data_IF_998820649890
#
_entry.id   IF_998820649890
#
_cell.length_a   1.000
_cell.length_b   1.000
_cell.length_c   1.000
_cell.angle_alpha   90.00
_cell.angle_beta   90.00
_cell.angle_gamma   90.00
#
_symmetry.space_group_name_H-M   'P 1'
#
loop_
_entity.id
_entity.type
_entity.pdbx_description
1 polymer ?
#
# COMPACT_ATOMS: atom_id res chain seq x y z
N UNK A 1 27.46 -32.34 29.53
CA UNK A 1 27.36 -33.70 30.71
C UNK A 1 26.54 -34.45 29.45
N UNK A 2 26.87 -35.77 29.64
CA UNK A 2 26.33 -36.87 29.29
C UNK A 2 24.96 -36.94 28.25
N UNK A 3 25.05 -37.67 26.93
CA UNK A 3 24.96 -38.44 26.23
C UNK A 3 24.16 -39.84 27.00
N UNK A 4 23.27 -40.56 26.06
CA UNK A 4 22.85 -41.74 25.68
C UNK A 4 21.56 -41.85 24.69
N UNK A 5 22.37 -42.16 23.54
CA UNK A 5 22.27 -43.63 23.08
C UNK A 5 21.52 -44.23 23.12
N UNK A 6 20.71 -45.45 22.92
CA UNK A 6 20.46 -46.55 22.42
C UNK A 6 19.45 -47.15 20.85
N UNK A 7 20.28 -48.17 21.19
CA UNK A 7 20.85 -49.35 20.16
C UNK A 7 19.59 -50.25 20.00
N UNK A 8 19.51 -50.85 18.61
CA UNK A 8 18.59 -52.23 18.41
C UNK A 8 17.40 -52.55 18.32
N UNK A 9 16.99 -53.21 17.07
CA UNK A 9 17.03 -54.10 16.67
C UNK A 9 16.54 -54.93 15.05
N UNK A 10 17.18 -55.47 14.77
CA UNK A 10 16.95 -55.62 13.45
C UNK A 10 15.88 -57.20 13.50
N UNK A 11 14.57 -57.38 12.70
CA UNK A 11 14.35 -59.15 12.91
C UNK A 11 13.68 -59.53 11.30
N UNK A 12 14.45 -60.01 10.63
CA UNK A 12 14.56 -60.91 9.12
C UNK A 12 13.41 -61.80 9.64
N UNK A 13 12.70 -61.80 9.07
CA UNK A 13 11.52 -63.06 8.51
C UNK A 13 11.60 -63.57 7.23
N UNK A 14 12.43 -64.80 6.93
CA UNK A 14 13.05 -65.44 5.78
C UNK A 14 11.82 -66.29 5.42
N UNK A 15 10.80 -66.36 4.41
CA UNK A 15 10.41 -67.69 3.96
C UNK A 15 10.40 -68.00 2.50
N UNK A 16 10.85 -69.36 2.74
CA UNK A 16 11.12 -69.77 1.57
C UNK A 16 9.89 -70.72 0.66
N UNK A 17 9.61 -70.97 -0.83
CA UNK A 17 9.13 -71.51 -1.61
C UNK A 17 8.28 -72.78 -1.58
N UNK A 18 7.68 -72.84 -2.28
CA UNK A 18 7.34 -73.81 -2.94
C UNK A 18 6.59 -73.71 -4.61
N UNK A 19 7.43 -74.72 -5.44
CA UNK A 19 7.42 -74.44 -6.68
C UNK A 19 5.93 -75.70 -7.31
N UNK A 20 5.32 -75.51 -8.18
CA UNK A 20 4.90 -76.68 -8.60
C UNK A 20 4.67 -76.04 -10.29
N UNK A 21 5.55 -76.79 -10.91
CA UNK A 21 5.69 -77.32 -12.28
C UNK A 21 4.00 -78.08 -12.54
N UNK A 22 3.38 -77.73 -13.73
CA UNK A 22 2.54 -78.42 -14.40
C UNK A 22 2.46 -78.17 -16.20
N UNK A 23 3.43 -79.04 -16.69
CA UNK A 23 3.73 -78.92 -18.22
C UNK A 23 1.99 -79.51 -18.70
N UNK A 24 1.62 -78.76 -20.17
CA UNK A 24 0.93 -79.35 -21.29
C UNK A 24 0.60 -78.27 -22.30
N UNK A 25 1.00 -78.21 -22.90
CA UNK A 25 0.54 -78.67 -24.54
C UNK A 25 0.73 -77.43 -25.42
N UNK A 26 1.10 -77.42 -26.61
CA UNK A 26 0.95 -76.66 -28.11
C UNK A 26 -0.46 -76.43 -27.98
N UNK A 27 -0.89 -75.46 -28.93
CA UNK A 27 -2.19 -74.77 -29.61
C UNK A 27 -1.39 -73.56 -30.61
N UNK A 28 -1.26 -74.00 -31.79
CA UNK A 28 -0.43 -72.65 -32.06
C UNK A 28 -2.03 -71.69 -32.67
N UNK A 29 -2.44 -70.66 -32.44
CA UNK A 29 -3.42 -69.42 -32.98
C UNK A 29 -2.24 -68.37 -32.37
N UNK A 30 -2.24 -67.45 -34.06
CA UNK A 30 -1.77 -66.38 -34.66
C UNK A 30 -2.63 -65.46 -33.83
N UNK A 31 -2.15 -64.53 -32.74
CA UNK A 31 -2.98 -63.55 -32.22
C UNK A 31 -1.78 -62.05 -33.11
N UNK A 32 -2.89 -61.14 -33.89
CA UNK A 32 -2.50 -60.21 -34.41
C UNK A 32 -2.37 -58.96 -32.78
N UNK A 33 -1.38 -58.88 -32.17
CA UNK A 33 -0.98 -58.05 -31.41
C UNK A 33 -1.15 -56.51 -31.95
N UNK A 34 -2.87 -56.36 -31.58
CA UNK A 34 -2.93 -54.62 -31.24
C UNK A 34 -2.20 -53.91 -30.49
N UNK A 35 -1.29 -53.14 -31.05
CA UNK A 35 -0.74 -52.02 -29.91
C UNK A 35 -2.16 -51.45 -29.16
N UNK A 36 -2.20 -51.66 -28.14
CA UNK A 36 -3.17 -51.39 -27.13
C UNK A 36 -2.81 -50.31 -26.16
N UNK A 37 -1.27 -49.49 -26.51
CA UNK A 37 -0.82 -48.71 -25.48
C UNK A 37 -0.81 -47.70 -26.22
N UNK A 38 -2.00 -46.50 -25.87
CA UNK A 38 -1.55 -45.26 -25.77
C UNK A 38 -3.17 -44.05 -25.80
N UNK A 39 -4.16 -44.27 -25.15
CA UNK A 39 -5.59 -43.63 -25.25
C UNK A 39 -5.88 -43.41 -23.54
N UNK A 40 -4.73 -43.10 -22.98
CA UNK A 40 -5.44 -43.04 -21.27
C UNK A 40 -5.78 -41.54 -21.16
N UNK A 41 -5.12 -40.88 -22.06
CA UNK A 41 -5.32 -39.14 -21.93
C UNK A 41 -5.80 -38.50 -22.75
N UNK A 42 -6.18 -39.32 -24.43
CA UNK A 42 -6.88 -38.25 -25.30
C UNK A 42 -8.61 -38.26 -25.30
N UNK A 43 -8.99 -36.79 -25.55
CA UNK A 43 -10.32 -36.59 -25.33
C UNK A 43 -10.64 -36.42 -26.95
N UNK A 44 -11.78 -36.61 -27.51
CA UNK A 44 -12.61 -36.75 -28.50
C UNK A 44 -13.67 -35.54 -28.10
N UNK A 45 -13.18 -34.56 -28.67
CA UNK A 45 -14.63 -33.45 -28.72
C UNK A 45 -14.16 -32.49 -30.19
N UNK A 46 -15.24 -33.17 -30.56
CA UNK A 46 -15.63 -32.89 -32.36
C UNK A 46 -16.22 -31.40 -32.62
N UNK A 47 -15.84 -31.17 -33.76
CA UNK A 47 -16.29 -29.55 -34.23
C UNK A 47 -17.14 -29.08 -34.15
N UNK A 48 -18.41 -29.51 -33.79
CA UNK A 48 -19.83 -29.24 -33.49
C UNK A 48 -20.24 -29.16 -32.30
N UNK A 49 -19.19 -29.81 -31.33
CA UNK A 49 -18.95 -29.24 -29.85
C UNK A 49 -18.53 -28.22 -29.60
N UNK A 50 -17.13 -27.93 -30.40
CA UNK A 50 -16.33 -26.80 -30.11
C UNK A 50 -16.45 -25.70 -30.82
N UNK A 51 -17.82 -25.80 -31.98
CA UNK A 51 -18.56 -24.67 -32.01
C UNK A 51 -19.68 -24.30 -31.49
N UNK A 52 -19.97 -24.71 -30.90
CA UNK A 52 -21.30 -24.74 -29.84
C UNK A 52 -20.96 -24.04 -28.60
N UNK A 53 -19.93 -24.32 -27.95
CA UNK A 53 -19.23 -23.93 -26.68
C UNK A 53 -18.10 -22.71 -27.01
N UNK A 54 -17.94 -22.19 -28.31
CA UNK A 54 -17.56 -20.90 -28.37
C UNK A 54 -15.59 -21.44 -28.04
N UNK A 55 -15.57 -22.69 -28.48
CA UNK A 55 -13.79 -23.34 -28.14
C UNK A 55 -12.99 -22.37 -28.85
N UNK A 56 -11.80 -21.68 -27.91
CA UNK A 56 -10.77 -20.97 -28.86
C UNK A 56 -9.37 -21.38 -28.42
N UNK A 57 -8.49 -21.87 -29.24
CA UNK A 57 -7.01 -22.27 -28.78
C UNK A 57 -6.38 -21.19 -29.27
N UNK A 58 -5.16 -21.07 -28.43
CA UNK A 58 -3.77 -20.28 -28.78
C UNK A 58 -2.64 -20.65 -28.73
N UNK A 59 -1.76 -20.70 -29.65
CA UNK A 59 -0.42 -21.20 -29.17
C UNK A 59 0.17 -20.24 -28.52
N UNK A 60 0.51 -21.48 -27.18
CA UNK A 60 1.42 -20.74 -26.50
C UNK A 60 2.57 -19.97 -27.05
N UNK A 61 3.29 -19.23 -26.28
CA UNK A 61 3.94 -18.29 -26.30
C UNK A 61 5.28 -17.84 -25.11
N UNK A 62 6.22 -17.37 -25.55
CA UNK A 62 6.79 -16.67 -24.47
C UNK A 62 6.55 -15.27 -24.50
N UNK A 63 6.05 -14.54 -23.52
CA UNK A 63 5.51 -13.62 -23.14
C UNK A 63 6.44 -12.58 -22.00
N UNK A 64 5.89 -10.68 -22.02
CA UNK A 64 6.32 -10.35 -21.11
C UNK A 64 4.99 -10.62 -20.16
N UNK A 65 5.24 -10.51 -18.52
CA UNK A 65 4.60 -11.18 -17.60
C UNK A 65 4.46 -9.76 -16.58
N UNK A 66 3.92 -8.99 -15.92
CA UNK A 66 4.02 -8.93 -14.44
C UNK A 66 2.77 -9.17 -13.72
N UNK A 67 3.23 -9.62 -12.36
CA UNK A 67 2.82 -9.94 -11.36
C UNK A 67 1.32 -8.75 -10.76
N UNK A 68 0.73 -9.17 -10.57
CA UNK A 68 -0.09 -8.36 -9.77
C UNK A 68 -0.96 -8.23 -8.74
N UNK A 69 -0.66 -7.79 -7.85
CA UNK A 69 -1.00 -7.86 -5.97
C UNK A 69 -2.05 -7.28 -5.95
N UNK A 70 -3.56 -7.52 -5.69
CA UNK A 70 -4.19 -7.01 -5.16
C UNK A 70 -4.44 -6.20 -3.39
N UNK A 71 -4.08 -5.40 -2.88
CA UNK A 71 -4.92 -5.13 -1.72
C UNK A 71 -5.11 -3.80 -1.85
N UNK A 72 -5.70 -3.83 -0.40
CA UNK A 72 -6.76 -2.39 0.29
C UNK A 72 -5.37 -1.22 0.31
N UNK A 73 -6.10 -0.03 0.64
CA UNK A 73 -4.93 0.96 0.77
C UNK A 73 -5.82 2.49 1.03
N UNK A 74 -4.89 3.45 1.44
CA UNK A 74 -5.22 5.03 1.45
C UNK A 74 -4.23 5.91 1.06
N UNK A 75 -5.35 6.72 0.30
CA UNK A 75 -4.21 8.44 0.58
C UNK A 75 -4.30 8.95 1.73
N UNK A 76 -2.74 9.32 1.85
CA UNK A 76 -3.03 10.55 3.01
C UNK A 76 -2.05 11.21 2.76
N UNK A 77 -1.69 12.32 3.08
CA UNK A 77 -1.08 14.00 2.95
C UNK A 77 0.39 13.55 3.03
N UNK A 78 1.18 13.85 2.17
CA UNK A 78 2.53 13.53 2.20
C UNK A 78 2.87 14.62 3.57
N UNK A 79 4.11 14.08 4.00
CA UNK A 79 5.20 14.88 5.14
C UNK A 79 5.30 15.77 4.44
N UNK A 80 5.06 16.96 5.50
CA UNK A 80 5.09 18.47 4.95
C UNK A 80 4.03 19.05 4.32
N UNK A 81 3.14 18.15 3.56
CA UNK A 81 2.24 19.03 3.02
C UNK A 81 1.26 19.40 4.22
N UNK A 82 1.42 19.11 5.61
CA UNK A 82 0.08 19.46 6.75
C UNK A 82 1.08 20.17 7.56
N UNK A 83 0.79 21.43 8.01
CA UNK A 83 1.66 21.86 9.75
C UNK A 83 0.25 22.19 10.22
N UNK A 84 0.21 22.03 11.80
CA UNK A 84 -0.49 22.26 12.73
C UNK A 84 0.01 23.72 13.36
N UNK A 85 -1.08 24.39 13.22
CA UNK A 85 -1.16 25.88 13.96
C UNK A 85 -1.10 25.82 15.14
N UNK A 86 -0.10 26.37 16.05
CA UNK A 86 -0.51 26.39 17.75
C UNK A 86 -0.18 27.90 18.11
N UNK A 87 -0.65 27.70 19.16
CA UNK A 87 -0.92 29.13 20.00
C UNK A 87 0.81 29.12 20.41
N UNK A 88 0.97 30.81 20.10
CA UNK A 88 2.51 31.61 20.60
C UNK A 88 2.21 31.34 22.04
N UNK A 89 1.20 32.31 22.58
CA UNK A 89 0.75 32.54 24.34
C UNK A 89 0.05 31.80 24.78
N UNK A 90 -0.15 32.42 25.83
CA UNK A 90 -1.23 32.01 26.76
C UNK A 90 -2.42 33.43 26.46
N UNK A 91 -3.74 32.91 26.56
CA UNK A 91 -4.51 33.30 26.38
C UNK A 91 -6.06 32.99 26.17
N UNK A 92 -7.08 33.75 25.67
CA UNK A 92 -8.28 33.69 25.01
C UNK A 92 -8.40 33.79 23.34
N UNK A 93 -8.82 32.67 22.67
CA UNK A 93 -8.94 32.70 21.35
C UNK A 93 -9.97 33.38 20.53
N UNK A 94 -9.56 33.84 20.20
CA UNK A 94 -10.76 34.54 18.83
C UNK A 94 -10.28 34.42 17.62
N UNK A 95 -11.43 33.67 17.28
CA UNK A 95 -11.02 32.97 15.63
C UNK A 95 -11.26 33.80 14.40
N UNK A 96 -10.71 34.18 13.33
CA UNK A 96 -10.94 34.72 12.21
C UNK A 96 -12.54 34.01 11.28
N UNK A 97 -13.61 34.35 11.55
CA UNK A 97 -15.06 34.16 11.29
C UNK A 97 -14.43 33.53 9.50
N UNK A 98 -13.70 34.27 8.90
CA UNK A 98 -13.87 34.41 7.17
C UNK A 98 -12.91 33.38 7.33
N UNK A 99 -11.58 32.73 8.21
CA UNK A 99 -10.50 31.69 7.66
C UNK A 99 -10.51 30.71 8.24
N UNK A 100 -11.15 30.76 9.89
CA UNK A 100 -11.54 29.55 11.00
C UNK A 100 -12.44 29.16 10.26
N UNK A 101 -12.65 28.24 9.08
CA UNK A 101 -13.55 27.28 8.87
C UNK A 101 -13.03 26.23 8.19
N UNK A 102 -13.10 24.70 8.59
CA UNK A 102 -12.78 24.07 7.32
C UNK A 102 -13.04 24.24 5.79
N UNK A 103 -11.98 23.95 5.12
CA UNK A 103 -12.03 23.99 3.58
C UNK A 103 -11.85 25.66 2.73
N UNK A 104 -11.80 26.55 4.30
CA UNK A 104 -11.56 27.89 3.53
C UNK A 104 -10.06 27.93 3.58
N UNK A 105 -9.44 28.80 2.30
CA UNK A 105 -8.48 28.79 1.72
C UNK A 105 -7.51 29.67 2.48
N UNK A 106 -6.47 29.95 3.11
CA UNK A 106 -5.45 30.45 3.58
C UNK A 106 -3.57 30.29 3.08
N UNK A 107 -3.45 31.82 2.75
CA UNK A 107 -2.31 32.31 2.39
C UNK A 107 -0.87 31.55 3.56
N UNK A 108 0.23 31.34 3.59
CA UNK A 108 1.39 31.63 4.72
C UNK A 108 1.68 33.25 4.81
N UNK A 109 1.24 32.74 6.18
CA UNK A 109 0.89 34.47 7.10
C UNK A 109 -0.33 34.80 7.65
N UNK A 110 -1.35 34.37 6.88
CA UNK A 110 -2.64 34.58 6.96
C UNK A 110 -2.99 34.18 8.38
N UNK A 111 -3.64 35.41 8.88
CA UNK A 111 -3.74 35.54 10.67
C UNK A 111 -5.52 34.36 10.82
N UNK A 112 -5.68 33.57 11.70
CA UNK A 112 -6.58 32.16 11.77
C UNK A 112 -7.12 32.76 13.04
N UNK A 113 -6.44 33.03 13.51
CA UNK A 113 -7.05 33.56 15.24
C UNK A 113 -5.86 34.22 15.73
N UNK A 114 -6.64 35.12 16.94
CA UNK A 114 -5.83 36.14 17.30
C UNK A 114 -5.74 34.96 18.81
N UNK A 115 -4.96 35.16 19.93
CA UNK A 115 -4.50 35.02 21.86
C UNK A 115 -4.52 36.77 22.62
N UNK A 116 -5.69 36.40 23.27
CA UNK A 116 -5.57 37.71 23.77
C UNK A 116 -5.49 37.36 25.19
N UNK A 117 -4.42 37.66 26.13
CA UNK A 117 -4.15 38.03 27.83
C UNK A 117 -4.84 39.20 28.57
N UNK A 118 -5.54 39.80 27.68
CA UNK A 118 -5.84 41.16 28.32
C UNK A 118 -7.10 41.31 29.25
N UNK A 119 -7.52 40.05 29.66
CA UNK A 119 -8.45 39.99 30.71
C UNK A 119 -8.21 39.26 31.81
N UNK A 120 -6.81 38.43 31.18
CA UNK A 120 -7.00 37.29 32.36
C UNK A 120 -5.93 38.14 33.63
N UNK A 121 -6.08 37.09 35.29
CA UNK A 121 -5.44 38.08 35.80
C UNK A 121 -3.48 38.03 35.88
N UNK A 122 -3.01 37.39 34.89
CA UNK A 122 -2.08 37.12 34.29
C UNK A 122 -1.45 38.60 33.93
N UNK A 123 -2.49 38.84 33.06
CA UNK A 123 -2.63 40.11 32.53
C UNK A 123 -1.56 40.08 30.97
N UNK A 124 -1.94 40.67 30.61
CA UNK A 124 -1.14 40.85 28.63
C UNK A 124 0.74 40.65 28.78
N UNK A 125 1.09 40.01 28.41
CA UNK A 125 2.50 39.81 27.98
C UNK A 125 3.09 40.79 27.62
N UNK A 126 2.76 40.94 26.92
CA UNK A 126 3.47 41.93 25.46
C UNK A 126 3.11 43.60 26.31
N UNK A 127 2.24 43.69 27.08
CA UNK A 127 1.76 45.04 27.57
C UNK A 127 3.61 45.03 29.17
N UNK A 128 3.68 43.92 29.75
CA UNK A 128 4.47 43.61 30.50
C UNK A 128 5.61 44.32 30.26
N UNK A 129 6.21 43.45 29.50
CA UNK A 129 7.11 43.60 28.43
C UNK A 129 7.89 44.88 28.22
N UNK A 130 6.64 45.55 27.55
CA UNK A 130 6.74 46.98 26.90
C UNK A 130 7.27 47.86 28.14
N UNK A 131 6.20 47.78 29.42
CA UNK A 131 6.34 48.51 30.70
C UNK A 131 8.02 48.24 31.09
N UNK A 132 8.82 47.34 30.83
CA UNK A 132 9.79 46.39 31.59
C UNK A 132 11.03 47.34 30.82
N UNK A 133 10.60 46.87 29.11
CA UNK A 133 11.39 47.81 28.63
C UNK A 133 11.68 49.10 28.63
N UNK A 134 10.35 49.66 28.51
CA UNK A 134 10.91 51.37 28.93
C UNK A 134 11.46 52.03 29.98
N UNK A 135 10.80 51.44 31.31
CA UNK A 135 11.80 51.41 31.79
C UNK A 135 12.97 51.12 32.14
N UNK A 136 13.90 49.87 31.81
CA UNK A 136 14.54 49.87 31.49
C UNK A 136 15.67 50.95 30.41
N UNK A 137 14.84 51.31 29.78
CA UNK A 137 15.39 52.11 28.98
C UNK A 137 15.67 53.58 29.33
N UNK A 138 14.69 54.23 30.33
CA UNK A 138 15.37 55.10 30.81
C UNK A 138 16.59 55.34 31.99
N UNK A 139 16.53 54.43 32.47
CA UNK A 139 17.54 54.10 33.56
C UNK A 139 18.72 53.77 32.90
N UNK A 140 18.96 53.48 31.34
CA UNK A 140 19.83 53.41 30.65
C UNK A 140 20.35 54.75 30.30
N UNK A 141 19.23 55.21 29.19
CA UNK A 141 19.42 56.66 29.36
C UNK A 141 20.20 57.63 30.18
N UNK A 142 19.91 57.57 31.24
CA UNK A 142 20.48 58.45 32.46
C UNK A 142 21.89 58.38 32.89
N UNK A 143 22.00 56.88 33.05
CA UNK A 143 23.76 56.03 33.11
C UNK A 143 24.42 56.63 32.09
N UNK A 144 24.12 56.40 30.74
CA UNK A 144 24.67 57.16 29.57
C UNK A 144 25.31 58.55 30.04
N UNK A 145 24.04 58.94 30.86
CA UNK A 145 24.67 60.55 30.95
C UNK A 145 25.62 60.54 31.96
N UNK A 146 25.17 60.38 33.27
CA UNK A 146 26.02 59.58 34.34
C UNK A 146 27.53 59.60 34.20
N UNK A 147 28.06 58.12 33.46
CA UNK A 147 29.05 57.60 32.85
C UNK A 147 30.07 58.69 32.71
N UNK A 148 29.21 59.65 31.53
CA UNK A 148 30.54 60.41 31.15
C UNK A 148 30.86 61.57 32.33
N UNK A 149 29.68 61.85 33.08
CA UNK A 149 30.22 62.92 34.16
C UNK A 149 31.23 62.37 35.20
N UNK A 150 31.29 60.86 34.59
CA UNK A 150 32.19 59.86 35.86
C UNK A 150 31.68 59.66 37.52
N UNK A 151 30.20 59.96 37.27
CA UNK A 151 29.14 60.08 38.46
C UNK A 151 29.00 59.03 38.97
N UNK A 152 29.15 57.60 37.85
CA UNK A 152 28.81 56.35 38.10
C UNK A 152 29.86 55.09 37.55
N UNK A 153 30.11 54.37 38.07
CA UNK A 153 30.90 53.29 37.41
C UNK A 153 30.38 52.71 36.13
N UNK A 154 32.03 52.27 35.06
CA UNK A 154 32.11 51.66 34.03
C UNK A 154 31.27 50.11 34.37
N UNK A 155 31.37 49.56 35.21
CA UNK A 155 30.85 48.27 35.62
C UNK A 155 29.23 48.29 35.47
N UNK A 156 28.87 49.46 36.76
CA UNK A 156 27.73 49.85 36.57
C UNK A 156 26.66 50.08 35.69
N UNK A 157 27.78 51.11 34.69
CA UNK A 157 26.83 51.50 33.43
C UNK A 157 26.55 49.89 32.45
N UNK A 158 27.58 49.04 32.03
CA UNK A 158 27.90 47.88 31.16
C UNK A 158 26.45 47.03 31.96
N UNK A 159 25.80 47.02 33.36
CA UNK A 159 24.95 46.27 33.57
C UNK A 159 23.39 46.90 33.74
N UNK A 160 23.42 48.49 33.45
CA UNK A 160 22.47 48.61 32.89
C UNK A 160 21.92 49.05 31.45
N UNK A 161 23.30 48.69 30.86
CA UNK A 161 23.16 48.35 29.20
C UNK A 161 22.77 47.31 29.15
N UNK A 162 23.16 46.04 29.43
CA UNK A 162 22.60 44.95 29.95
C UNK A 162 21.35 44.47 29.90
N UNK A 163 20.82 44.93 30.84
CA UNK A 163 19.27 45.02 31.87
C UNK A 163 18.23 45.73 30.20
N UNK A 164 19.07 46.96 29.85
CA UNK A 164 18.26 47.55 28.46
C UNK A 164 18.14 46.32 27.42
N UNK A 165 19.35 46.03 26.97
CA UNK A 165 19.55 45.40 25.72
C UNK A 165 18.44 43.67 25.88
N UNK A 166 18.34 43.47 27.14
CA UNK A 166 18.05 41.51 27.34
C UNK A 166 16.13 42.49 27.47
N UNK A 167 15.78 43.67 27.99
CA UNK A 167 14.92 44.07 28.03
C UNK A 167 13.97 44.56 26.79
N UNK A 168 14.87 44.71 25.81
CA UNK A 168 13.99 44.71 24.20
C UNK A 168 14.56 43.86 23.81
N UNK A 169 15.15 42.97 23.64
CA UNK A 169 15.14 41.66 23.47
C UNK A 169 13.64 40.87 23.54
N UNK A 170 13.42 40.53 24.48
CA UNK A 170 12.02 40.37 25.57
C UNK A 170 11.07 41.03 24.91
N UNK A 171 11.10 42.41 24.54
CA UNK A 171 9.54 42.83 24.14
C UNK A 171 9.95 42.88 22.75
N UNK A 172 10.58 42.51 22.04
CA UNK A 172 10.47 42.52 20.59
C UNK A 172 10.22 40.87 20.13
N UNK A 173 10.62 40.26 21.05
CA UNK A 173 10.15 38.56 20.81
C UNK A 173 8.46 38.40 21.28
N UNK A 174 8.23 39.62 22.51
CA UNK A 174 6.64 39.02 22.37
C UNK A 174 5.69 40.17 21.58
N UNK A 175 6.69 41.24 21.23
CA UNK A 175 5.50 42.29 20.54
C UNK A 175 4.81 41.35 18.83
N UNK A 176 5.93 40.69 18.58
CA UNK A 176 6.13 40.46 17.50
C UNK A 176 4.65 39.85 16.59
N UNK A 177 4.08 39.89 15.50
CA UNK A 177 2.48 39.57 15.05
C UNK A 177 1.31 40.31 16.72
N UNK A 178 2.05 41.04 17.13
CA UNK A 178 0.82 41.69 18.28
C UNK A 178 0.07 42.48 17.27
N UNK A 179 -1.07 42.58 17.73
CA UNK A 179 -2.64 43.83 17.33
C UNK A 179 -3.14 43.91 18.47
N UNK A 180 -4.06 44.94 17.96
CA UNK A 180 -4.93 45.57 19.04
C UNK A 180 -5.67 44.48 19.69
N UNK A 181 -6.21 43.15 19.19
CA UNK A 181 -7.07 41.91 19.70
C UNK A 181 -6.39 41.01 20.30
N UNK A 182 -4.87 41.18 20.35
CA UNK A 182 -3.90 40.21 20.82
C UNK A 182 -3.07 39.82 20.33
N UNK A 183 -2.18 38.43 20.33
CA UNK A 183 -1.02 38.42 19.41
C UNK A 183 -1.77 37.35 18.39
N UNK A 184 -0.99 37.69 17.19
CA UNK A 184 -1.91 36.90 15.99
C UNK A 184 -1.09 35.46 15.85
N UNK A 185 -1.96 34.59 15.51
CA UNK A 185 -1.83 32.97 15.34
C UNK A 185 -1.64 32.66 13.73
N UNK A 186 -0.49 33.02 12.89
CA UNK A 186 -0.65 32.51 11.17
C UNK A 186 -0.39 31.55 10.84
N UNK A 187 -1.05 30.97 9.62
CA UNK A 187 -0.50 29.84 9.22
C UNK A 187 1.08 30.06 8.53
N UNK A 188 1.46 28.50 8.80
CA UNK A 188 2.48 28.49 8.86
C UNK A 188 3.10 28.59 7.00
N UNK A 189 1.88 28.05 6.25
CA UNK A 189 1.74 27.50 4.54
C UNK A 189 0.65 27.89 3.81
N UNK A 190 0.96 27.81 3.00
CA UNK A 190 -0.02 28.34 2.09
C UNK A 190 -1.15 26.89 1.41
N UNK A 191 -2.64 27.32 1.13
CA UNK A 191 -3.69 25.96 1.43
C UNK A 191 -4.71 25.97 2.14
N UNK A 192 -5.28 25.01 2.67
CA UNK A 192 -6.76 25.34 3.48
C UNK A 192 -6.61 24.93 4.65
N UNK A 193 -7.77 25.08 5.74
CA UNK A 193 -8.48 24.94 6.62
C UNK A 193 -8.52 23.26 7.05
N UNK A 194 -7.71 22.64 7.25
CA UNK A 194 -8.31 21.05 7.38
C UNK A 194 -9.48 20.64 8.12
N UNK A 195 -8.75 21.20 9.59
CA UNK A 195 -9.73 21.38 10.90
C UNK A 195 -9.46 22.68 11.80
N UNK A 196 -10.42 23.00 12.68
CA UNK A 196 -10.22 23.94 13.81
C UNK A 196 -10.31 23.13 14.40
N UNK A 197 -9.42 23.05 15.49
CA UNK A 197 -9.81 21.84 17.23
C UNK A 197 -9.62 22.77 17.97
N UNK A 198 -9.57 24.07 18.22
CA UNK A 198 -10.62 25.01 19.26
C UNK A 198 -11.91 25.80 19.42
N UNK A 199 -12.40 26.56 20.21
CA UNK A 199 -13.73 27.17 20.11
C UNK A 199 -13.53 28.92 20.21
N UNK A 200 -14.54 29.61 19.48
CA UNK A 200 -14.24 30.98 19.95
C UNK A 200 -14.73 30.92 21.85
N UNK A 201 -13.79 31.80 21.95
CA UNK A 201 -13.74 32.00 23.15
C UNK A 201 -12.75 30.73 24.49
N UNK A 202 -12.66 29.68 24.00
CA UNK A 202 -11.42 28.47 24.45
C UNK A 202 -10.00 29.83 25.10
N UNK A 203 -9.81 29.04 26.50
CA UNK A 203 -8.49 29.38 26.74
C UNK A 203 -7.65 28.21 26.33
N UNK A 204 -6.40 29.05 25.63
CA UNK A 204 -5.45 28.07 24.94
C UNK A 204 -3.93 28.46 25.83
N UNK A 205 -3.55 27.46 26.13
CA UNK A 205 -2.00 27.59 26.82
C UNK A 205 -0.89 27.82 24.96
N UNK A 206 0.45 28.09 25.56
CA UNK A 206 1.52 28.14 24.27
C UNK A 206 1.93 26.96 24.16
N UNK A 207 1.76 26.31 22.83
CA UNK A 207 2.36 25.11 22.10
C UNK A 207 0.55 24.50 21.99
N UNK A 208 0.04 24.84 22.54
CA UNK A 208 -1.57 23.80 22.00
C UNK A 208 -2.29 24.33 20.81
N UNK A 209 -2.37 23.42 19.91
CA UNK A 209 -3.24 23.27 18.80
C UNK A 209 -4.11 23.99 18.71
N UNK A 210 -4.84 24.72 17.82
CA UNK A 210 -5.69 25.40 17.21
C UNK A 210 -6.59 25.19 16.10
N UNK A 211 -5.60 24.55 14.86
CA UNK A 211 -5.84 24.22 13.53
C UNK A 211 -4.56 23.23 12.71
N UNK A 212 -5.09 22.82 11.72
CA UNK A 212 -4.62 22.31 10.98
C UNK A 212 -5.12 22.70 9.40
N UNK A 213 -3.57 23.03 9.11
CA UNK A 213 -3.63 23.81 7.86
C UNK A 213 -3.37 22.55 6.66
N UNK A 214 -3.79 22.31 5.52
CA UNK A 214 -3.26 21.50 4.32
C UNK A 214 -3.06 21.65 2.92
N UNK A 215 -1.73 22.04 2.30
CA UNK A 215 -1.74 22.38 0.87
C UNK A 215 -2.45 21.31 0.26
N UNK A 216 -2.16 19.96 0.43
CA UNK A 216 -2.87 18.88 -0.30
C UNK A 216 -2.33 18.68 -2.17
N UNK A 217 -0.93 19.40 -1.98
CA UNK A 217 -0.33 19.29 -3.52
C UNK A 217 0.72 18.04 -3.80
N UNK A 218 0.48 17.43 -2.80
CA UNK A 218 1.03 16.48 -2.98
C UNK A 218 0.81 15.25 -1.57
N UNK A 219 0.58 13.89 -2.09
CA UNK A 219 -0.34 12.75 -1.55
C UNK A 219 0.73 11.49 -1.18
N UNK A 220 0.52 10.43 -0.45
CA UNK A 220 1.18 9.47 -0.09
C UNK A 220 -0.03 8.48 -0.43
N UNK A 221 0.12 7.50 -1.16
CA UNK A 221 -0.69 6.25 -1.54
C UNK A 221 -0.14 4.95 -0.69
N UNK A 222 -0.96 5.23 0.44
CA UNK A 222 -0.19 3.69 1.11
C UNK A 222 -1.35 2.44 1.16
N UNK A 223 -0.18 1.22 0.83
CA UNK A 223 -1.25 -0.12 0.45
C UNK A 223 -0.56 -1.08 1.39
N UNK A 224 -1.61 -1.41 2.02
CA UNK A 224 -1.33 -2.44 2.98
C UNK A 224 -1.27 -3.77 2.93
N UNK A 225 0.31 -4.17 2.70
CA UNK A 225 0.38 -6.10 1.67
C UNK A 225 0.05 -6.84 3.33
N UNK A 226 -0.14 -7.80 2.93
CA UNK A 226 -0.73 -8.89 3.49
C UNK A 226 0.66 -9.42 4.26
N UNK A 227 1.06 -9.97 5.22
CA UNK A 227 2.39 -10.63 5.87
C UNK A 227 2.63 -11.37 5.12
N UNK A 228 1.73 -12.68 4.66
CA UNK A 228 1.88 -13.18 3.69
C UNK A 228 2.48 -13.58 2.11
N UNK A 229 2.46 -12.02 2.09
CA UNK A 229 2.78 -11.32 0.54
C UNK A 229 4.24 -10.69 0.88
N UNK A 230 5.05 -11.00 2.19
CA UNK A 230 6.02 -10.04 2.46
C UNK A 230 7.63 -10.41 1.53
N UNK A 231 7.70 -11.37 0.54
CA UNK A 231 8.59 -11.88 0.02
C UNK A 231 8.79 -10.60 -1.30
N UNK A 232 7.15 -10.56 -1.85
CA UNK A 232 6.73 -9.81 -3.09
C UNK A 232 6.61 -8.55 -3.39
N UNK A 233 7.57 -7.89 -1.98
CA UNK A 233 7.10 -6.42 -2.08
C UNK A 233 8.29 -5.77 -2.67
N UNK A 234 9.49 -6.53 -2.48
CA UNK A 234 10.63 -5.69 -2.96
C UNK A 234 10.88 -6.02 -4.53
N UNK A 235 9.75 -6.48 -4.87
CA UNK A 235 9.69 -6.84 -6.49
C UNK A 235 8.57 -5.40 -7.47
N UNK A 236 7.66 -4.53 -6.52
CA UNK A 236 6.60 -3.97 -6.85
C UNK A 236 7.35 -2.67 -7.44
N UNK A 237 7.19 -2.36 -8.79
CA UNK A 237 8.00 -1.46 -9.52
C UNK A 237 6.70 -0.21 -9.65
N UNK A 238 5.39 -0.47 -9.70
CA UNK A 238 4.56 0.83 -9.99
C UNK A 238 2.80 -0.01 -8.86
N UNK A 239 1.85 0.98 -9.09
CA UNK A 239 0.62 0.85 -8.93
C UNK A 239 -0.35 1.13 -9.47
N UNK A 240 -1.66 0.99 -9.84
CA UNK A 240 -2.89 1.54 -10.06
C UNK A 240 -3.32 1.18 -8.94
N UNK A 241 -4.67 2.40 -8.70
CA UNK A 241 -5.99 2.19 -8.06
C UNK A 241 -6.96 2.88 -8.67
N UNK A 242 -8.05 2.34 -7.90
CA UNK A 242 -8.97 3.24 -7.91
C UNK A 242 -9.57 3.39 -6.08
N UNK A 243 -10.11 4.85 -6.53
CA UNK A 243 -11.18 5.56 -5.30
C UNK A 243 -12.33 4.71 -5.26
N UNK A 244 -12.56 4.54 -3.87
CA UNK A 244 -14.17 3.84 -3.20
C UNK A 244 -15.30 4.61 -3.80
N UNK A 245 -14.90 5.96 -3.63
CA UNK A 245 -15.76 6.73 -4.47
C UNK A 245 -15.91 7.07 -5.72
N UNK A 246 -14.88 6.47 -6.37
CA UNK A 246 -15.12 6.72 -8.01
C UNK A 246 -14.68 5.14 -8.90
N UNK A 247 -15.42 3.48 -8.60
CA UNK A 247 -15.04 2.88 -9.37
C UNK A 247 -15.10 2.73 -10.68
N UNK A 248 -15.05 4.13 -11.03
CA UNK A 248 -14.76 3.86 -12.69
C UNK A 248 -13.30 4.31 -13.18
N UNK A 249 -12.67 5.16 -12.21
CA UNK A 249 -11.82 5.69 -12.69
C UNK A 249 -10.61 5.03 -12.45
N UNK A 250 -9.60 4.70 -13.07
CA UNK A 250 -8.46 3.77 -12.83
C UNK A 250 -7.08 5.02 -13.01
N UNK A 251 -6.35 5.07 -11.86
CA UNK A 251 -5.31 6.32 -11.59
C UNK A 251 -4.00 5.27 -11.54
N UNK A 252 -3.00 5.89 -12.11
CA UNK A 252 -2.06 5.30 -12.49
C UNK A 252 -0.56 6.11 -11.70
N UNK A 253 0.40 5.55 -10.31
CA UNK A 253 1.32 6.19 -9.78
C UNK A 253 1.95 6.61 -10.28
N UNK A 254 2.64 6.25 -11.62
CA UNK A 254 3.54 6.92 -12.57
C UNK A 254 3.22 8.37 -13.44
N UNK A 255 1.67 7.91 -13.82
CA UNK A 255 1.26 9.18 -14.89
C UNK A 255 0.71 10.46 -13.60
N UNK A 256 0.74 10.11 -12.26
CA UNK A 256 0.84 10.87 -10.96
C UNK A 256 2.21 11.80 -11.16
N UNK A 257 2.85 11.39 -11.63
CA UNK A 257 4.52 11.98 -11.24
C UNK A 257 5.15 11.39 -10.01
N UNK A 258 4.28 10.25 -9.96
CA UNK A 258 4.34 9.07 -8.41
C UNK A 258 5.74 8.29 -8.73
N UNK A 259 6.36 8.16 -7.74
CA UNK A 259 7.54 7.08 -6.95
C UNK A 259 7.17 5.77 -5.95
N UNK A 260 7.35 4.79 -6.12
CA UNK A 260 7.82 4.34 -4.30
C UNK A 260 8.61 4.57 -3.77
N UNK A 261 8.50 5.33 -2.39
CA UNK A 261 8.95 5.79 -1.53
C UNK A 261 9.31 4.72 -0.29
N UNK A 262 8.92 3.54 -0.24
CA UNK A 262 9.31 2.92 1.55
C UNK A 262 8.44 1.62 0.92
N UNK A 263 9.26 0.48 0.94
CA UNK A 263 8.83 -0.77 1.15
C UNK A 263 8.73 -0.83 2.88
N UNK A 264 7.30 -1.30 3.56
CA UNK A 264 7.69 -1.30 5.11
C UNK A 264 8.92 -2.35 5.52
N UNK A 265 9.28 -1.30 6.44
CA UNK A 265 10.32 -2.38 7.16
C UNK A 265 9.89 -3.24 8.53
N UNK A 266 9.09 -3.05 9.21
CA UNK A 266 8.08 -2.85 10.08
C UNK A 266 6.55 -3.33 9.72
N UNK A 267 6.21 -4.67 10.49
CA UNK A 267 4.90 -4.79 10.36
C UNK A 267 4.30 -4.47 11.97
N UNK A 268 2.93 -3.39 11.86
CA UNK A 268 2.42 -2.78 12.32
C UNK A 268 1.84 -4.12 13.52
N UNK A 269 1.52 -3.84 14.76
CA UNK A 269 1.53 -4.93 15.48
C UNK A 269 -0.12 -4.94 15.86
N UNK A 270 -0.42 -3.76 15.44
CA UNK A 270 -2.26 -4.14 15.28
C UNK A 270 -2.82 -4.52 14.13
N UNK A 271 -2.43 -4.12 12.94
CA UNK A 271 -2.91 -4.42 11.57
C UNK A 271 -2.58 -5.54 10.96
N UNK A 272 -1.16 -6.33 11.38
CA UNK A 272 -0.43 -7.28 10.60
C UNK A 272 -0.05 -7.23 8.84
N UNK A 273 -0.16 -5.59 8.41
CA UNK A 273 0.41 -5.91 7.09
C UNK A 273 1.38 -4.59 7.18
N UNK A 274 2.03 -4.88 5.95
CA UNK A 274 3.27 -3.99 5.56
C UNK A 274 3.28 -3.10 4.78
N UNK A 275 3.34 -1.73 4.95
CA UNK A 275 2.66 -0.76 4.17
C UNK A 275 3.92 -0.36 3.21
N UNK A 276 3.27 -0.51 2.50
CA UNK A 276 4.25 -0.19 0.82
C UNK A 276 3.53 1.32 0.64
N UNK A 277 4.38 2.29 0.26
CA UNK A 277 4.49 3.46 0.36
C UNK A 277 5.08 4.38 -0.94
N UNK A 278 3.93 4.50 -1.76
CA UNK A 278 4.09 5.49 -3.15
C UNK A 278 3.80 7.45 -2.59
N UNK A 279 4.76 7.85 -3.19
CA UNK A 279 4.63 9.17 -3.35
C UNK A 279 3.90 10.28 -4.79
N UNK A 280 2.98 10.72 -4.53
CA UNK A 280 2.17 11.12 -5.71
C UNK A 280 1.76 12.77 -5.74
N UNK A 281 2.13 13.70 -7.14
CA UNK A 281 1.48 14.58 -7.34
C UNK A 281 -0.27 14.81 -7.31
N UNK A 282 -0.66 15.82 -6.23
CA UNK A 282 -2.45 15.45 -6.49
C UNK A 282 -2.82 16.70 -7.66
N UNK A 283 -2.89 16.10 -8.98
CA UNK A 283 -3.14 16.61 -9.96
C UNK A 283 -4.63 16.93 -10.53
N UNK A 284 -5.23 15.66 -9.74
CA UNK A 284 -6.68 15.20 -10.36
C UNK A 284 -7.15 15.55 -8.53
N UNK A 285 -7.40 16.58 -7.92
CA UNK A 285 -8.40 17.06 -6.45
C UNK A 285 -7.81 15.81 -5.89
N UNK A 286 -7.43 14.73 -5.48
CA UNK A 286 -7.84 13.62 -4.73
C UNK A 286 -7.91 14.02 -3.37
N UNK A 287 -8.82 13.17 -2.80
CA UNK A 287 -8.70 13.90 -1.09
C UNK A 287 -8.07 12.90 -0.18
N UNK A 288 -7.15 13.54 0.56
CA UNK A 288 -6.63 12.45 2.04
C UNK A 288 -7.62 11.76 2.56
N UNK A 289 -7.23 10.98 2.92
CA UNK A 289 -8.36 10.23 3.83
C UNK A 289 -9.06 8.70 3.04
N UNK A 290 -9.45 9.23 1.66
CA UNK A 290 -10.05 8.47 0.86
C UNK A 290 -9.56 6.99 0.48
N UNK A 291 -9.89 5.72 0.87
CA UNK A 291 -10.10 4.64 0.61
C UNK A 291 -9.30 3.92 -0.87
N UNK A 292 -8.55 3.29 -1.01
CA UNK A 292 -8.60 2.83 -2.60
C UNK A 292 -8.45 1.02 -2.73
N UNK A 293 -8.47 0.73 -3.95
CA UNK A 293 -8.00 -0.77 -4.11
C UNK A 293 -6.97 -0.68 -4.96
N UNK A 294 -5.85 -1.33 -4.61
CA UNK A 294 -4.87 -0.79 -4.94
C UNK A 294 -3.86 -1.67 -5.91
N UNK A 295 -3.63 -1.81 -7.06
CA UNK A 295 -3.06 -2.83 -7.58
C UNK A 295 -1.49 -2.90 -8.16
N UNK A 296 -1.20 -3.33 -7.26
CA UNK A 296 0.76 -3.43 -7.09
C UNK A 296 1.46 -4.39 -7.93
N UNK A 297 1.95 -3.67 -9.06
CA UNK A 297 2.45 -3.99 -10.32
C UNK A 297 4.28 -4.54 -10.05
N UNK A 298 4.22 -5.90 -9.74
CA UNK A 298 5.53 -6.39 -10.06
C UNK A 298 6.37 -6.02 -10.97
N UNK A 299 7.59 -6.49 -11.17
CA UNK A 299 8.48 -6.59 -12.30
C UNK A 299 7.98 -6.85 -13.16
N UNK A 300 8.77 -6.69 -14.51
CA UNK A 300 8.22 -7.15 -15.45
C UNK A 300 9.34 -8.41 -15.66
N UNK A 301 8.53 -9.63 -15.99
CA UNK A 301 9.23 -11.03 -16.13
C UNK A 301 9.46 -10.85 -17.96
N UNK A 302 10.39 -11.32 -18.15
CA UNK A 302 10.64 -11.99 -19.70
C UNK A 302 10.47 -13.19 -20.06
N UNK A 303 10.01 -13.24 -21.41
CA UNK A 303 10.47 -14.88 -21.61
C UNK A 303 9.55 -15.86 -20.29
N UNK A 304 8.14 -15.23 -19.88
CA UNK A 304 7.01 -16.55 -19.26
C UNK A 304 5.85 -17.10 -19.82
N UNK A 305 5.59 -17.96 -20.12
CA UNK A 305 4.73 -18.48 -20.27
C UNK A 305 3.64 -18.47 -19.13
N UNK A 306 2.41 -17.62 -19.86
CA UNK A 306 1.16 -17.68 -19.38
C UNK A 306 -0.25 -17.71 -19.95
N UNK A 307 -1.12 -18.48 -19.59
CA UNK A 307 -2.49 -18.62 -19.73
C UNK A 307 -3.88 -17.89 -19.41
N UNK A 308 -5.33 -17.28 -19.73
CA UNK A 308 -6.01 -17.00 -19.62
C UNK A 308 -6.48 -17.76 -18.56
N UNK A 309 -7.19 -16.67 -17.32
CA UNK A 309 -7.34 -17.77 -15.89
C UNK A 309 -8.59 -18.89 -16.48
N UNK A 310 -9.35 -18.70 -17.44
CA UNK A 310 -10.32 -19.10 -18.05
C UNK A 310 -9.86 -20.99 -18.82
N UNK A 311 -8.65 -20.62 -19.02
CA UNK A 311 -7.67 -21.98 -19.71
C UNK A 311 -7.62 -22.69 -18.78
N UNK A 312 -7.22 -22.21 -17.52
CA UNK A 312 -6.93 -23.83 -15.95
C UNK A 312 -8.22 -23.94 -14.97
N UNK A 313 -8.60 -25.12 -15.47
CA UNK A 313 -9.09 -26.35 -14.80
C UNK A 313 -8.67 -26.54 -13.13
N UNK A 314 -8.86 -26.55 -12.04
CA UNK A 314 -8.48 -27.29 -11.37
C UNK A 314 -9.41 -28.46 -10.68
N UNK A 315 -8.65 -29.67 -10.56
CA UNK A 315 -9.11 -30.87 -9.33
C UNK A 315 -8.32 -31.05 -8.79
N UNK A 316 -9.16 -31.78 -7.79
CA UNK A 316 -8.32 -32.32 -6.31
C UNK A 316 -7.26 -31.56 -5.82
N UNK A 317 -6.98 -29.98 -6.14
CA UNK A 317 -5.86 -29.14 -5.93
C UNK A 317 -4.56 -29.26 -7.20
N UNK A 318 -4.53 -30.22 -7.94
CA UNK A 318 -3.94 -29.78 -9.03
C UNK A 318 -4.63 -29.55 -9.89
N UNK A 319 -3.53 -28.67 -11.29
CA UNK A 319 -4.32 -27.82 -11.95
C UNK A 319 -3.92 -28.40 -13.81
N UNK A 320 -5.12 -27.86 -14.40
CA UNK A 320 -5.12 -28.97 -15.64
C UNK A 320 -5.03 -27.77 -16.83
N UNK A 321 -5.01 -28.05 -17.61
CA UNK A 321 -5.24 -27.39 -19.23
C UNK A 321 -5.10 -28.12 -20.18
N UNK A 322 -5.81 -27.65 -21.40
CA UNK A 322 -6.46 -28.95 -22.26
C UNK A 322 -5.43 -28.57 -23.64
N UNK A 323 -4.88 -29.22 -24.55
CA UNK A 323 -4.10 -29.14 -25.24
C UNK A 323 -4.59 -29.78 -26.51
N UNK A 324 -4.36 -29.07 -27.94
CA UNK A 324 -5.16 -29.47 -29.10
C UNK A 324 -3.74 -30.24 -29.64
N UNK A 325 -3.64 -31.59 -29.60
CA UNK A 325 -2.90 -32.36 -30.30
C UNK A 325 -3.34 -32.75 -31.82
N UNK A 326 -5.06 -32.77 -32.20
CA UNK A 326 -5.38 -32.93 -33.07
C UNK A 326 -6.79 -32.57 -33.87
N UNK A 327 -7.69 -32.02 -35.08
CA UNK A 327 -8.62 -31.84 -35.00
C UNK A 327 -9.77 -31.46 -34.23
N UNK A 328 -9.92 -32.38 -33.81
CA UNK A 328 -10.83 -33.08 -32.47
C UNK A 328 -10.14 -34.03 -31.22
N UNK A 329 -8.67 -33.73 -31.13
CA UNK A 329 -8.58 -34.56 -30.00
C UNK A 329 -7.39 -33.80 -29.45
N UNK A 330 -8.18 -33.45 -27.73
CA UNK A 330 -7.25 -33.28 -26.90
C UNK A 330 -6.64 -33.82 -25.90
N UNK A 331 -5.82 -33.07 -25.24
CA UNK A 331 -5.17 -33.96 -24.35
C UNK A 331 -4.86 -33.12 -23.06
N UNK A 332 -5.54 -33.47 -22.08
CA UNK A 332 -5.83 -33.26 -20.29
C UNK A 332 -3.81 -33.22 -20.44
N UNK A 333 -3.14 -31.78 -19.97
CA UNK A 333 -2.15 -31.77 -19.27
C UNK A 333 -1.57 -31.17 -17.68
N UNK A 334 -1.52 -31.74 -17.27
CA UNK A 334 -0.98 -30.94 -15.80
C UNK A 334 -0.09 -29.96 -15.79
N UNK A 335 -0.12 -28.79 -14.88
CA UNK A 335 0.74 -27.61 -15.12
C UNK A 335 0.55 -27.14 -13.81
N UNK A 336 1.88 -26.59 -13.57
CA UNK A 336 2.09 -25.85 -12.03
C UNK A 336 1.73 -24.40 -12.57
N UNK A 337 0.94 -23.97 -11.50
CA UNK A 337 1.13 -22.79 -12.30
C UNK A 337 1.47 -21.17 -10.85
N UNK A 338 2.30 -20.15 -11.43
CA UNK A 338 2.55 -19.11 -10.84
C UNK A 338 1.85 -18.26 -10.39
N UNK A 339 2.35 -17.19 -10.59
CA UNK A 339 2.00 -15.55 -10.37
C UNK A 339 0.62 -15.07 -11.15
N UNK A 340 -0.33 -14.34 -11.13
CA UNK A 340 -1.14 -13.79 -11.78
C UNK A 340 -1.20 -12.27 -12.14
N UNK A 341 -1.94 -12.13 -13.07
CA UNK A 341 -2.10 -10.27 -13.38
C UNK A 341 -3.50 -9.99 -13.44
N UNK A 342 -3.91 -10.77 -12.50
CA UNK A 342 -5.52 -10.85 -12.63
C UNK A 342 -6.71 -11.83 -13.75
N UNK A 343 -6.04 -11.45 -14.56
CA UNK A 343 -6.51 -11.85 -16.15
C UNK A 343 -6.01 -13.43 -16.59
N UNK A 344 -4.49 -13.55 -17.04
CA UNK A 344 -3.33 -14.07 -17.63
C UNK A 344 -2.69 -15.02 -15.95
N UNK A 345 -2.33 -16.09 -16.19
CA UNK A 345 -1.70 -17.30 -14.97
C UNK A 345 -0.32 -16.96 -15.22
N UNK A 346 0.43 -17.39 -15.03
CA UNK A 346 2.07 -17.75 -15.03
C UNK A 346 2.69 -19.55 -14.98
N UNK A 347 2.44 -20.04 -15.91
CA UNK A 347 2.58 -21.48 -15.97
C UNK A 347 4.20 -22.14 -15.67
N UNK A 348 4.67 -22.51 -14.80
CA UNK A 348 5.95 -22.65 -14.37
C UNK A 348 6.56 -23.85 -14.80
N UNK A 349 5.44 -25.00 -15.29
CA UNK A 349 6.31 -25.97 -15.47
C UNK A 349 4.71 -26.45 -15.97
N UNK A 350 5.01 -27.64 -17.22
CA UNK A 350 4.04 -28.57 -17.51
C UNK A 350 3.51 -28.10 -19.24
N UNK A 351 3.87 -26.92 -19.84
CA UNK A 351 3.90 -26.82 -21.26
C UNK A 351 5.15 -26.14 -21.95
N UNK A 352 5.56 -26.41 -23.33
CA UNK A 352 6.25 -25.50 -24.03
C UNK A 352 5.77 -24.60 -25.37
N UNK A 353 6.57 -23.86 -25.46
CA UNK A 353 6.62 -23.21 -26.94
C UNK A 353 5.81 -23.64 -28.32
N UNK A 354 4.83 -23.22 -28.51
CA UNK A 354 4.46 -23.94 -29.69
C UNK A 354 3.18 -24.96 -29.33
N UNK A 355 2.80 -25.27 -28.06
CA UNK A 355 1.79 -26.08 -28.03
C UNK A 355 0.24 -25.18 -28.03
N UNK A 356 -0.50 -25.76 -28.17
CA UNK A 356 -1.91 -25.50 -28.82
C UNK A 356 -3.17 -25.56 -27.61
N UNK A 357 -2.87 -24.08 -26.49
CA UNK A 357 -3.78 -24.45 -25.47
C UNK A 357 -5.34 -24.05 -25.76
N UNK A 358 -6.04 -24.95 -25.12
CA UNK A 358 -7.73 -24.47 -24.95
C UNK A 358 -8.02 -22.59 -24.30
N UNK A 359 -7.83 -22.18 -24.40
CA UNK A 359 -7.97 -20.48 -23.66
C UNK A 359 -9.52 -20.52 -23.52
N UNK A 360 -10.61 -21.14 -24.57
CA UNK A 360 -12.12 -20.61 -23.97
C UNK A 360 -12.76 -22.03 -24.17
N UNK A 361 -13.50 -22.50 -23.44
CA UNK A 361 -14.50 -23.40 -23.33
C UNK A 361 -13.16 -24.74 -22.51
N UNK A 362 -12.45 -24.12 -21.99
CA UNK A 362 -11.67 -25.62 -21.04
C UNK A 362 -12.47 -26.53 -20.69
N UNK A 363 -13.30 -25.67 -19.69
CA UNK A 363 -14.13 -26.55 -18.62
C UNK A 363 -15.18 -27.70 -19.34
N UNK A 364 -15.89 -27.48 -20.94
CA UNK A 364 -16.28 -27.80 -21.42
C UNK A 364 -15.76 -29.35 -22.27
N UNK A 365 -14.73 -29.15 -22.09
CA UNK A 365 -13.52 -30.25 -22.57
C UNK A 365 -13.37 -30.91 -21.37
N UNK A 366 -13.49 -30.42 -20.38
CA UNK A 366 -13.07 -31.36 -18.96
C UNK A 366 -14.37 -32.27 -18.85
N UNK A 367 -15.43 -31.55 -19.22
CA UNK A 367 -16.57 -32.85 -18.54
C UNK A 367 -16.84 -33.55 -19.88
N UNK A 368 -16.37 -33.33 -21.09
CA UNK A 368 -16.40 -34.52 -22.46
C UNK A 368 -15.14 -35.15 -21.58
N UNK A 369 -14.04 -35.36 -21.16
CA UNK A 369 -13.47 -36.61 -20.33
C UNK A 369 -14.12 -37.14 -19.22
N UNK A 370 -14.88 -35.89 -18.58
CA UNK A 370 -15.42 -37.43 -17.77
C UNK A 370 -16.58 -37.92 -18.29
N UNK A 371 -17.07 -38.15 -18.98
CA UNK A 371 -18.50 -38.72 -20.04
C UNK A 371 -18.07 -39.92 -20.90
N UNK A 372 -16.70 -39.71 -21.61
CA UNK A 372 -15.62 -40.95 -21.97
C UNK A 372 -15.40 -42.19 -21.16
N UNK A 373 -15.44 -41.85 -19.83
CA UNK A 373 -15.07 -42.76 -19.02
C UNK A 373 -16.19 -43.26 -17.88
N UNK A 374 -17.77 -43.11 -18.32
CA UNK A 374 -18.66 -43.94 -18.32
C UNK A 374 -18.69 -44.96 -19.09
N UNK A 375 -18.21 -46.21 -18.85
CA UNK A 375 -18.56 -47.79 -19.45
C UNK A 375 -19.98 -47.44 -20.13
N UNK A 376 -20.50 -47.76 -21.16
CA UNK A 376 -21.59 -48.10 -21.72
C UNK A 376 -22.11 -49.03 -21.09
N UNK A 377 -23.13 -48.99 -19.89
CA UNK A 377 -24.05 -50.52 -19.09
C UNK A 377 -24.47 -51.18 -20.04
N UNK A 378 -24.69 -52.44 -19.90
CA UNK A 378 -24.62 -53.34 -20.69
C UNK A 378 -26.10 -53.35 -20.35
N UNK A 379 -26.98 -52.85 -21.43
CA UNK A 379 -28.58 -53.04 -21.34
C UNK A 379 -28.60 -54.42 -21.36
N UNK A 380 -28.97 -55.59 -20.27
CA UNK A 380 -29.65 -56.95 -20.15
C UNK A 380 -31.31 -56.53 -20.19
N UNK A 381 -31.84 -56.67 -21.60
CA UNK A 381 -32.99 -56.89 -21.39
C UNK A 381 -33.66 -58.27 -21.12
N UNK A 382 -34.24 -58.02 -20.29
CA UNK A 382 -35.44 -59.28 -20.10
C UNK A 382 -36.89 -59.39 -20.77
#
# INVERSE_FOLDING_TARGET
MKAKVFFLLATAVLFATTSCKHTHSEDEHSAEEHESHKHENEIIFTQAQSKACGLKTETVKPSTFSEILHVSGQIMPAPGDEATVTATSDGIVNLNANLAVPGATVSKGSMIATVSAKNLASGDPVTKARITYETAKKEFERAEKLVKDKIISDKEYELLRSQYEEALTNYKAQSNNHTSSGIGVQSPLSGFIKNILVAEGDYVSTGQAIATVSQNRRLVLRADVPEKEASKRHDIADANFILSSDSKRIYNVKALNGRLVSYGKNIDAQSFFIPVTFEIDNTEDLIPGAYADIYLTGRQLTDVISLPKEAITEEQGLYFVYLQIGKEVFKKQEVTIGSTDGKRTEILSGLKAGDKAVVSGAYQVKLASLSGAIPEGHSHSH
#
